data_IF_795746938027
#
_entry.id   IF_795746938027
#
_cell.length_a   1.000
_cell.length_b   1.000
_cell.length_c   1.000
_cell.angle_alpha   90.00
_cell.angle_beta   90.00
_cell.angle_gamma   90.00
#
_symmetry.space_group_name_H-M   'P 1'
#
loop_
_entity.id
_entity.type
_entity.pdbx_description
1 polymer ?
#
# COMPACT_ATOMS: atom_id res chain seq x y z
N UNK A 1 15.04 5.44 -16.80
CA UNK A 1 14.37 3.96 -17.34
C UNK A 1 13.85 3.22 -15.94
N UNK A 2 14.89 3.64 -14.83
CA UNK A 2 14.68 2.56 -13.34
C UNK A 2 13.21 2.38 -12.73
N UNK A 3 12.49 3.92 -12.52
CA UNK A 3 11.41 4.18 -11.84
C UNK A 3 10.15 3.03 -12.66
N UNK A 4 10.34 2.26 -13.36
CA UNK A 4 9.08 1.41 -13.50
C UNK A 4 9.34 0.43 -13.27
N UNK A 5 10.05 -0.06 -12.50
CA UNK A 5 10.44 -2.23 -12.12
C UNK A 5 9.68 -2.01 -10.89
N UNK A 6 9.05 -1.23 -9.59
CA UNK A 6 8.72 -1.07 -8.34
C UNK A 6 7.17 -1.47 -8.54
N UNK A 7 6.66 -0.46 -9.19
CA UNK A 7 5.27 -0.94 -9.81
C UNK A 7 4.80 -1.83 -9.84
N UNK A 8 5.72 -2.82 -10.31
CA UNK A 8 5.15 -3.94 -11.09
C UNK A 8 5.43 -5.14 -9.74
N UNK A 9 5.22 -5.09 -8.35
CA UNK A 9 5.26 -5.98 -7.07
C UNK A 9 4.41 -6.38 -6.55
N UNK A 10 3.21 -5.35 -6.67
CA UNK A 10 2.02 -5.56 -6.56
C UNK A 10 1.04 -5.37 -7.68
N UNK A 11 1.66 -5.35 -8.89
CA UNK A 11 0.74 -5.43 -9.81
C UNK A 11 0.89 -7.33 -10.49
N UNK A 12 1.88 -7.55 -10.18
CA UNK A 12 2.40 -8.97 -10.42
C UNK A 12 1.28 -9.99 -9.58
N UNK A 13 1.11 -9.58 -8.54
CA UNK A 13 -0.18 -10.12 -7.49
C UNK A 13 -1.35 -9.84 -8.18
N UNK A 14 -1.77 -8.72 -8.21
CA UNK A 14 -3.27 -9.08 -8.76
C UNK A 14 -3.69 -9.24 -10.16
N UNK A 15 -2.64 -9.52 -11.02
CA UNK A 15 -2.30 -10.15 -12.36
C UNK A 15 -3.00 -11.70 -12.35
N UNK A 16 -2.21 -12.36 -11.27
CA UNK A 16 -2.32 -13.56 -10.99
C UNK A 16 -3.54 -13.96 -10.60
N UNK A 17 -4.25 -12.48 -9.47
CA UNK A 17 -5.55 -13.44 -8.93
C UNK A 17 -6.48 -12.85 -9.79
N UNK A 18 -6.23 -12.25 -11.16
CA UNK A 18 -7.31 -11.64 -11.90
C UNK A 18 -8.15 -10.71 -11.39
N UNK A 19 -7.63 -9.47 -10.19
CA UNK A 19 -8.07 -8.60 -9.25
C UNK A 19 -7.68 -7.60 -10.30
N UNK A 20 -8.39 -6.28 -10.16
CA UNK A 20 -7.89 -5.12 -10.45
C UNK A 20 -7.27 -4.37 -8.97
N UNK A 21 -5.95 -3.87 -9.87
CA UNK A 21 -4.88 -3.22 -9.00
C UNK A 21 -5.50 -1.68 -8.97
N UNK A 22 -5.80 -1.41 -7.73
CA UNK A 22 -5.95 0.05 -7.46
C UNK A 22 -5.10 0.51 -6.78
N UNK A 23 -4.23 1.79 -6.79
CA UNK A 23 -3.33 2.78 -6.11
C UNK A 23 -4.45 3.57 -5.36
N UNK A 24 -4.29 3.99 -4.05
CA UNK A 24 -5.53 5.10 -3.74
C UNK A 24 -5.07 6.42 -3.86
N UNK A 25 -3.84 6.86 -3.58
CA UNK A 25 -3.10 7.84 -4.22
C UNK A 25 -3.39 8.42 -5.47
N UNK A 26 -3.42 7.56 -6.44
CA UNK A 26 -3.80 7.62 -7.69
C UNK A 26 -4.96 7.75 -7.90
N UNK A 27 -5.99 7.39 -7.40
CA UNK A 27 -7.24 7.25 -7.50
C UNK A 27 -7.98 8.61 -6.69
N UNK A 28 -7.08 9.09 -5.65
CA UNK A 28 -7.25 10.93 -5.58
C UNK A 28 -6.93 11.66 -6.28
N UNK A 29 -5.64 11.57 -6.83
CA UNK A 29 -5.12 12.51 -7.83
C UNK A 29 -6.15 12.78 -8.92
N UNK A 30 -6.66 11.22 -9.64
CA UNK A 30 -7.66 11.45 -10.70
C UNK A 30 -9.04 12.29 -10.28
N UNK A 31 -9.50 12.15 -8.96
CA UNK A 31 -10.40 12.52 -8.48
C UNK A 31 -10.00 14.31 -8.44
N UNK A 32 -9.21 14.60 -8.19
CA UNK A 32 -9.11 16.32 -7.55
C UNK A 32 -8.06 17.02 -8.83
N UNK A 33 -7.85 16.57 -10.23
CA UNK A 33 -6.99 16.90 -11.12
C UNK A 33 -5.44 17.64 -10.72
N UNK A 34 -5.24 17.15 -9.53
CA UNK A 34 -3.48 17.25 -8.54
C UNK A 34 -3.30 16.54 -8.08
N UNK A 35 -1.93 16.54 -7.59
CA UNK A 35 -0.78 15.80 -7.60
C UNK A 35 -1.02 15.70 -6.25
N UNK A 36 -0.91 14.53 -5.42
CA UNK A 36 -0.57 14.34 -3.50
C UNK A 36 0.13 15.59 -2.93
N UNK A 37 1.09 15.97 -3.89
CA UNK A 37 2.05 17.17 -3.45
C UNK A 37 1.33 18.55 -3.60
N UNK A 38 0.86 18.68 -4.64
CA UNK A 38 -0.09 19.77 -4.81
C UNK A 38 -1.39 19.51 -3.85
N UNK A 39 -1.67 18.58 -3.25
CA UNK A 39 -2.91 18.66 -2.39
C UNK A 39 -2.32 19.08 -1.32
N UNK A 40 -1.16 18.27 -0.86
CA UNK A 40 -0.63 18.73 0.63
C UNK A 40 -0.20 20.17 1.07
N UNK A 41 0.17 20.53 -0.17
CA UNK A 41 0.74 22.21 -0.29
C UNK A 41 -0.81 23.18 -0.48
N UNK A 42 -1.76 22.98 -0.65
CA UNK A 42 -2.54 23.74 -0.98
C UNK A 42 -3.36 23.51 0.36
N UNK A 43 -3.61 21.95 0.49
CA UNK A 43 -4.74 21.79 1.65
C UNK A 43 -4.59 21.73 3.21
N UNK A 44 -3.25 21.34 3.17
CA UNK A 44 -2.43 20.52 4.09
C UNK A 44 -2.61 19.49 4.08
N UNK A 45 -2.06 18.45 5.40
CA UNK A 45 -2.34 17.03 5.68
C UNK A 45 -3.77 16.70 5.96
N UNK A 46 -3.95 17.91 6.32
CA UNK A 46 -5.75 17.14 7.01
C UNK A 46 -6.67 17.22 5.84
N UNK A 47 -6.54 18.02 4.67
CA UNK A 47 -6.98 18.06 3.66
C UNK A 47 -7.21 16.51 2.94
N UNK A 48 -5.77 16.42 2.70
CA UNK A 48 -5.17 15.05 2.43
C UNK A 48 -6.26 13.70 2.55
N UNK A 49 -5.97 14.14 3.99
CA UNK A 49 -6.49 12.76 4.99
C UNK A 49 -8.40 12.76 4.45
N UNK A 50 -8.52 13.88 4.71
CA UNK A 50 -10.12 13.82 4.48
C UNK A 50 -10.34 13.29 2.46
N UNK A 51 -9.76 13.48 1.95
CA UNK A 51 -9.49 12.52 0.38
C UNK A 51 -9.60 11.86 0.35
N UNK A 52 -8.62 11.16 0.91
CA UNK A 52 -7.95 9.99 1.42
C UNK A 52 -9.08 8.95 1.47
N UNK A 53 -10.09 9.41 2.78
CA UNK A 53 -10.92 8.43 3.26
C UNK A 53 -12.24 8.90 2.78
N UNK A 54 -12.28 9.65 1.66
CA UNK A 54 -13.28 9.69 0.45
C UNK A 54 -13.41 8.99 -0.42
N UNK A 55 -11.53 8.98 -1.16
CA UNK A 55 -11.68 8.22 -2.28
C UNK A 55 -11.88 6.75 -1.44
N UNK A 56 -11.37 6.13 -0.51
CA UNK A 56 -11.66 4.86 -0.25
C UNK A 56 -12.78 4.21 0.34
N UNK A 57 -13.75 5.65 0.00
CA UNK A 57 -15.44 5.24 0.92
C UNK A 57 -15.57 4.76 -0.78
N UNK A 58 -15.88 6.00 -1.36
CA UNK A 58 -15.84 4.98 -3.10
C UNK A 58 -16.02 4.19 -3.98
N UNK A 59 -14.56 3.80 -3.47
CA UNK A 59 -13.83 2.68 -3.69
C UNK A 59 -14.46 1.35 -3.30
N UNK A 60 -14.99 1.69 -1.96
CA UNK A 60 -16.37 0.54 -1.50
C UNK A 60 -17.15 0.24 -2.29
N UNK A 61 -17.82 1.32 -2.51
CA UNK A 61 -19.14 1.56 -2.97
C UNK A 61 -19.24 0.54 -4.22
N UNK A 62 -17.91 0.35 -4.87
CA UNK A 62 -18.07 -0.10 -6.34
C UNK A 62 -18.33 -1.46 -5.83
N UNK A 63 -18.27 -2.16 -4.62
CA UNK A 63 -18.20 -3.43 -4.79
C UNK A 63 -17.46 -4.31 -5.60
N UNK A 64 -16.13 -3.72 -5.94
CA UNK A 64 -15.41 -4.46 -6.61
C UNK A 64 -14.38 -5.63 -6.33
N UNK A 65 -14.02 -6.62 -6.46
CA UNK A 65 -12.79 -7.09 -5.88
C UNK A 65 -11.61 -6.53 -6.57
N UNK A 66 -10.37 -5.80 -5.59
CA UNK A 66 -9.29 -5.53 -5.69
C UNK A 66 -8.24 -5.64 -4.70
N UNK A 67 -7.25 -5.33 -5.64
CA UNK A 67 -5.65 -5.44 -4.69
C UNK A 67 -5.75 -4.05 -4.42
N UNK A 68 -6.05 -3.20 -3.56
CA UNK A 68 -5.70 -1.66 -2.94
C UNK A 68 -4.06 -1.43 -2.35
N UNK A 69 -3.48 -0.95 -3.15
CA UNK A 69 -2.11 0.06 -2.55
C UNK A 69 -2.57 1.30 -1.71
N UNK A 70 -2.13 1.23 -0.43
CA UNK A 70 -2.14 2.33 0.10
C UNK A 70 -0.70 3.33 0.50
N UNK A 71 -0.75 4.66 0.72
CA UNK A 71 0.05 4.97 1.51
C UNK A 71 0.51 4.65 3.08
N UNK A 72 1.87 4.36 3.18
CA UNK A 72 1.93 3.93 5.23
C UNK A 72 1.50 5.25 5.95
N UNK A 73 0.99 6.33 5.77
CA UNK A 73 0.58 6.90 6.26
C UNK A 73 -0.61 7.14 6.73
N UNK A 74 -1.83 5.67 6.20
CA UNK A 74 -2.91 5.97 6.21
C UNK A 74 -3.41 5.05 7.82
N UNK A 75 -2.47 4.46 8.62
CA UNK A 75 -2.70 4.00 9.86
C UNK A 75 -2.65 4.84 10.68
N UNK A 76 -2.40 6.20 10.29
CA UNK A 76 -2.21 7.17 11.30
C UNK A 76 -3.62 8.03 11.38
N UNK A 77 -4.42 7.87 10.50
CA UNK A 77 -5.80 8.19 10.72
C UNK A 77 -6.80 6.97 10.92
N UNK A 78 -7.52 7.17 12.28
CA UNK A 78 -8.00 5.93 13.05
C UNK A 78 -9.48 5.50 12.58
N UNK A 79 -10.38 6.61 12.12
CA UNK A 79 -11.64 5.70 11.28
C UNK A 79 -11.16 5.53 9.82
N UNK A 80 -10.28 6.02 8.54
CA UNK A 80 -9.78 5.39 7.95
C UNK A 80 -9.16 4.13 7.89
N UNK A 81 -8.09 4.06 8.53
CA UNK A 81 -7.82 2.91 9.76
C UNK A 81 -8.44 1.55 9.79
N UNK A 82 -9.49 1.82 10.45
CA UNK A 82 -10.54 1.11 10.92
C UNK A 82 -11.15 0.70 9.55
N UNK A 83 -11.85 1.29 8.72
CA UNK A 83 -12.46 1.02 7.85
C UNK A 83 -11.86 0.40 6.64
N UNK A 84 -10.23 0.15 6.88
CA UNK A 84 -9.69 -0.68 5.97
C UNK A 84 -9.33 -2.24 6.41
N UNK A 85 -9.43 -2.25 7.73
CA UNK A 85 -9.27 -3.40 8.15
C UNK A 85 -10.50 -4.30 8.06
N UNK A 86 -12.02 -3.42 8.45
CA UNK A 86 -12.91 -4.27 8.63
C UNK A 86 -13.41 -4.27 6.91
N UNK A 87 -12.77 -3.88 5.88
CA UNK A 87 -13.46 -4.11 4.73
C UNK A 87 -12.02 -4.98 3.82
N UNK A 88 -11.27 -5.15 3.92
CA UNK A 88 -10.08 -5.56 3.10
C UNK A 88 -9.50 -6.67 4.26
N UNK A 89 -8.58 -7.92 3.67
CA UNK A 89 -7.77 -8.34 3.86
C UNK A 89 -6.33 -7.55 3.81
N UNK A 90 -5.74 -7.39 4.88
CA UNK A 90 -4.97 -6.25 4.87
C UNK A 90 -3.54 -7.48 5.04
N UNK A 91 -2.71 -6.56 4.34
CA UNK A 91 -1.00 -6.98 4.54
C UNK A 91 0.23 -5.77 4.77
N UNK A 92 0.49 -6.14 5.61
CA UNK A 92 1.53 -5.40 5.82
C UNK A 92 2.92 -5.53 5.24
N UNK A 93 3.58 -4.94 4.24
CA UNK A 93 4.34 -4.87 3.59
C UNK A 93 5.82 -4.34 4.42
N UNK A 94 6.45 -5.43 5.27
CA UNK A 94 7.69 -4.62 5.75
C UNK A 94 8.85 -4.80 5.30
N UNK A 95 9.57 -3.21 5.21
CA UNK A 95 10.55 -3.26 4.06
C UNK A 95 12.05 -2.76 5.27
N UNK A 96 13.23 -2.99 5.03
CA UNK A 96 14.10 -2.77 5.49
C UNK A 96 14.43 -0.96 5.64
N UNK A 97 14.68 0.07 6.47
CA UNK A 97 14.60 1.82 6.43
C UNK A 97 15.28 2.29 5.37
N UNK A 98 16.71 1.55 5.68
CA UNK A 98 17.54 2.26 4.55
C UNK A 98 17.33 1.83 2.69
N UNK A 99 16.36 0.30 2.71
CA UNK A 99 16.42 0.12 1.31
C UNK A 99 14.95 1.33 1.10
N UNK A 100 13.72 1.29 2.10
CA UNK A 100 12.73 2.65 1.79
C UNK A 100 13.28 4.04 1.52
N UNK A 101 14.57 3.91 2.37
CA UNK A 101 15.09 5.33 1.83
C UNK A 101 15.61 5.59 0.41
N UNK A 102 16.77 4.85 0.15
CA UNK A 102 17.07 4.15 -0.76
C UNK A 102 15.98 4.15 -2.49
N UNK A 103 14.98 4.04 -2.11
CA UNK A 103 13.71 3.91 -3.38
C UNK A 103 13.05 5.21 -3.37
N UNK A 104 12.80 5.98 -1.75
CA UNK A 104 12.06 7.35 -2.20
C UNK A 104 13.38 8.12 -2.95
N UNK A 105 14.35 8.29 -2.62
CA UNK A 105 15.37 9.52 -3.60
C UNK A 105 15.36 8.37 -5.35
N UNK A 106 15.34 7.14 -4.99
CA UNK A 106 14.94 6.87 -6.83
C UNK A 106 13.88 7.01 -7.65
N UNK A 107 12.95 7.78 -6.89
CA UNK A 107 11.77 8.30 -7.30
C UNK A 107 11.31 9.61 -7.84
N UNK A 108 12.75 10.17 -7.21
CA UNK A 108 13.13 11.79 -7.50
C UNK A 108 12.29 12.85 -6.50
N UNK A 109 12.15 12.21 -5.46
CA UNK A 109 11.76 12.95 -4.15
C UNK A 109 12.99 13.83 -3.68
N UNK A 110 13.40 14.51 -4.49
CA UNK A 110 14.81 15.75 -4.22
C UNK A 110 14.84 16.76 -2.80
N UNK A 111 14.06 16.22 -1.94
CA UNK A 111 13.42 16.88 -0.62
C UNK A 111 14.90 17.41 -0.36
N UNK A 112 15.38 18.52 0.19
CA UNK A 112 16.72 18.64 0.83
C UNK A 112 16.68 18.15 1.98
N UNK A 113 17.03 17.00 2.14
CA UNK A 113 17.23 16.37 3.26
C UNK A 113 18.60 16.71 3.97
N UNK A 114 18.36 17.92 5.09
CA UNK A 114 19.82 18.59 5.08
C UNK A 114 20.59 17.90 5.91
N UNK A 115 20.18 16.74 6.08
CA UNK A 115 21.30 15.85 6.96
C UNK A 115 20.83 14.39 6.84
N UNK A 116 21.60 13.26 6.19
CA UNK A 116 20.87 12.26 5.98
C UNK A 116 20.40 11.72 7.41
N UNK A 117 21.46 11.25 8.05
CA UNK A 117 21.47 11.10 9.67
C UNK A 117 20.41 11.28 10.14
N UNK A 118 19.74 12.59 10.12
CA UNK A 118 18.64 13.30 10.76
C UNK A 118 17.66 12.32 10.26
N UNK A 119 17.11 12.60 9.01
CA UNK A 119 16.13 12.00 8.11
C UNK A 119 16.14 10.68 7.83
N UNK A 120 16.98 9.92 8.21
CA UNK A 120 17.07 8.46 8.68
C UNK A 120 16.56 7.89 10.03
N UNK A 121 16.86 8.95 10.87
CA UNK A 121 16.43 8.69 12.60
C UNK A 121 15.03 9.47 12.71
N UNK A 122 14.59 10.13 12.20
CA UNK A 122 13.16 10.58 11.48
C UNK A 122 12.29 9.53 11.40
N UNK A 123 12.63 8.47 10.32
CA UNK A 123 11.94 7.86 9.51
C UNK A 123 11.99 6.67 10.13
N UNK A 124 13.22 6.32 11.10
CA UNK A 124 13.46 5.15 12.30
C UNK A 124 11.97 5.52 13.49
N UNK A 125 12.38 6.53 13.67
CA UNK A 125 11.07 7.07 14.68
C UNK A 125 9.52 6.90 14.43
N UNK A 126 9.53 6.93 13.30
CA UNK A 126 7.85 7.21 12.37
C UNK A 126 7.57 5.97 12.53
N UNK A 127 8.46 4.89 12.03
CA UNK A 127 8.13 3.55 11.67
C UNK A 127 8.11 2.99 13.01
N UNK A 128 8.61 3.12 13.89
CA UNK A 128 8.61 2.57 15.79
C UNK A 128 7.27 2.93 15.83
N UNK A 129 7.00 4.11 15.71
CA UNK A 129 5.56 4.70 16.50
C UNK A 129 4.53 4.11 16.20
N UNK A 130 4.80 3.66 14.59
CA UNK A 130 3.61 3.04 13.42
C UNK A 130 3.59 1.57 13.79
N UNK A 131 4.70 1.10 14.27
CA UNK A 131 4.48 -0.64 14.25
C UNK A 131 3.51 -1.34 15.04
N UNK A 132 2.90 -0.49 15.63
CA UNK A 132 1.43 -1.35 16.55
C UNK A 132 0.77 -1.18 15.42
N UNK A 133 0.38 0.22 15.00
CA UNK A 133 -0.46 -0.01 13.93
C UNK A 133 -0.83 -0.85 12.69
N UNK A 134 0.38 -0.73 12.08
CA UNK A 134 1.06 -1.67 11.06
C UNK A 134 0.52 -3.52 11.30
N UNK A 135 1.29 -3.94 12.97
CA UNK A 135 1.00 -4.98 13.25
C UNK A 135 -0.18 -5.27 13.41
N UNK A 136 -1.57 -5.11 12.70
CA UNK A 136 -2.69 -4.88 13.59
C UNK A 136 -3.15 -5.57 11.85
N UNK A 137 -2.50 -5.72 10.84
CA UNK A 137 -2.86 -6.61 9.89
C UNK A 137 -3.12 -7.72 9.27
N UNK A 138 -4.13 -8.09 9.15
CA UNK A 138 -4.20 -9.97 8.99
C UNK A 138 -2.98 -10.73 8.35
N UNK A 139 -1.95 -9.88 7.90
CA UNK A 139 -0.48 -10.84 7.34
C UNK A 139 0.56 -9.82 7.60
N UNK A 140 1.71 -10.08 7.65
CA UNK A 140 2.84 -9.27 7.46
C UNK A 140 3.65 -10.18 6.61
N UNK A 141 4.44 -9.33 5.49
CA UNK A 141 5.57 -9.63 4.36
C UNK A 141 6.35 -9.36 4.62
N UNK A 142 7.43 -9.29 5.43
CA UNK A 142 9.05 -9.32 5.77
C UNK A 142 9.79 -9.21 3.66
N UNK A 143 9.98 -7.96 3.47
CA UNK A 143 10.67 -8.05 1.99
C UNK A 143 12.59 -7.38 2.21
N UNK A 144 12.36 -7.14 3.82
CA UNK A 144 14.10 -7.13 3.98
C UNK A 144 15.22 -7.46 3.28
N UNK A 145 16.05 -7.21 2.04
CA UNK A 145 16.82 -7.99 1.91
C UNK A 145 16.55 -9.31 0.67
N UNK A 146 15.42 -9.15 0.08
CA UNK A 146 14.76 -10.14 -1.06
C UNK A 146 14.74 -9.37 -1.94
N UNK A 147 14.99 -10.10 -3.20
CA UNK A 147 15.26 -9.77 -4.56
C UNK A 147 13.16 -9.76 -5.10
N UNK A 148 12.63 -8.88 -5.62
CA UNK A 148 11.74 -8.66 -6.62
C UNK A 148 10.95 -10.10 -6.67
N UNK A 149 11.00 -11.27 -7.13
CA UNK A 149 10.58 -12.03 -7.43
C UNK A 149 10.16 -13.30 -5.86
N UNK A 150 11.54 -13.43 -5.17
CA UNK A 150 11.11 -13.45 -3.76
C UNK A 150 9.86 -12.46 -2.93
N UNK A 151 10.07 -11.67 -3.01
CA UNK A 151 9.15 -10.46 -2.28
C UNK A 151 7.36 -11.30 -2.67
N UNK A 152 7.91 -11.37 -4.39
CA UNK A 152 6.50 -11.48 -4.83
C UNK A 152 5.77 -12.93 -4.60
N UNK A 153 6.69 -13.93 -4.37
CA UNK A 153 6.20 -15.36 -3.89
C UNK A 153 5.89 -15.42 -2.77
N UNK A 154 6.53 -14.22 -2.10
CA UNK A 154 5.47 -14.31 -0.13
C UNK A 154 4.83 -13.47 -0.32
N UNK A 155 4.61 -12.56 -0.92
CA UNK A 155 3.12 -11.69 -0.73
C UNK A 155 1.82 -12.71 -1.08
N UNK A 156 2.30 -13.64 -2.45
CA UNK A 156 1.67 -14.64 -3.21
C UNK A 156 0.81 -15.75 -2.15
N UNK A 157 1.70 -15.84 -1.41
CA UNK A 157 1.98 -16.94 -0.10
C UNK A 157 0.60 -16.18 0.79
N UNK A 158 0.87 -15.14 1.23
CA UNK A 158 0.32 -14.22 2.17
C UNK A 158 -1.21 -14.34 1.71
N UNK A 159 -1.52 -13.99 0.39
CA UNK A 159 -2.91 -14.04 0.02
C UNK A 159 -3.63 -15.62 -0.44
N UNK A 160 -2.71 -16.47 -0.61
CA UNK A 160 -3.26 -17.52 -0.71
C UNK A 160 -4.82 -18.15 0.18
N UNK A 161 -4.94 -17.90 1.23
CA UNK A 161 -6.10 -17.70 2.71
C UNK A 161 -6.81 -17.65 1.71
N UNK A 162 -6.59 -15.94 1.25
CA UNK A 162 -8.37 -15.68 1.23
C UNK A 162 -8.61 -16.40 -0.60
N UNK A 163 -7.99 -16.39 -1.27
CA UNK A 163 -7.96 -16.97 -2.40
C UNK A 163 -8.77 -18.24 -2.52
N UNK A 164 -8.78 -19.16 -1.29
CA UNK A 164 -9.32 -20.48 -0.43
C UNK A 164 -10.34 -20.15 -0.35
N UNK A 165 -10.85 -18.84 0.60
CA UNK A 165 -11.76 -18.99 1.08
C UNK A 165 -12.89 -18.65 -0.15
N UNK A 166 -12.62 -17.58 -1.05
CA UNK A 166 -13.38 -17.33 -2.09
C UNK A 166 -13.99 -18.18 -3.02
N UNK A 167 -13.18 -19.11 -3.64
CA UNK A 167 -13.67 -20.33 -4.26
C UNK A 167 -14.17 -21.23 -4.02
N UNK A 168 -14.52 -21.16 -2.26
CA UNK A 168 -15.54 -21.53 -1.31
C UNK A 168 -16.69 -20.78 -1.03
N UNK A 169 -16.64 -19.63 -1.25
CA UNK A 169 -17.77 -18.63 -1.14
C UNK A 169 -19.10 -18.70 -2.18
N UNK A 170 -17.61 -18.37 -3.40
CA UNK A 170 -18.25 -18.20 -4.90
C UNK A 170 -18.74 -19.41 -5.90
N UNK A 171 -18.10 -20.40 -5.33
CA UNK A 171 -18.30 -21.94 -6.16
C UNK A 171 -17.62 -21.97 -7.82
N UNK A 172 -16.60 -21.13 -7.13
CA UNK A 172 -15.23 -21.21 -8.15
C UNK A 172 -14.96 -22.57 -8.03
N UNK A 173 -15.62 -23.62 -8.35
CA UNK A 173 -14.82 -24.82 -9.26
C UNK A 173 -13.40 -25.00 -10.09
N UNK A 174 -12.47 -24.95 -9.22
CA UNK A 174 -10.80 -24.70 -10.58
C UNK A 174 -11.84 -25.42 -11.68
N UNK A 175 -11.75 -25.50 -12.60
CA UNK A 175 -11.72 -26.60 -14.04
C UNK A 175 -9.99 -26.65 -13.92
N UNK A 176 -9.91 -27.84 -13.35
CA UNK A 176 -8.58 -28.12 -13.77
C UNK A 176 -9.20 -30.23 -14.55
N UNK A 177 -8.83 -29.55 -15.55
CA UNK A 177 -8.80 -30.83 -16.48
C UNK A 177 -7.90 -30.85 -17.64
#
# INVERSE_FOLDING_TARGET
>A
MRGRREKYKEFSCSKKIGWKFVELNKEIEAQNGLSVAEIIALYGQEGFRRMEQAALTQLLARKELMVLATGGGIVSEPLTFELILSSFYTIWIKADPEEHMARVRGQGDLRPMADDRSAMAELRNILVSREPLYARAAAVVDTAGLSVDAASARLNDAVAPVLRNEAQVFGLRSAAS
#
